data_IF_180241685642
#
_entry.id   IF_180241685642
#
_cell.length_a   1.000
_cell.length_b   1.000
_cell.length_c   1.000
_cell.angle_alpha   90.00
_cell.angle_beta   90.00
_cell.angle_gamma   90.00
#
_symmetry.space_group_name_H-M   'P 1'
#
loop_
_entity.id
_entity.type
_entity.pdbx_description
1 polymer ?
#
# COMPACT_ATOMS: atom_id res chain seq x y z
N UNK A 1 12.01 20.64 19.20
CA UNK A 1 12.64 19.77 17.84
C UNK A 1 12.23 18.31 19.26
N UNK A 2 11.85 17.35 18.65
CA UNK A 2 12.28 16.03 19.24
C UNK A 2 10.82 14.85 19.50
N UNK A 3 10.43 14.38 18.39
CA UNK A 3 8.99 13.81 17.76
C UNK A 3 9.49 12.11 18.43
N UNK A 4 9.08 12.38 20.07
CA UNK A 4 9.75 11.28 20.49
C UNK A 4 9.16 10.54 21.85
N UNK A 5 7.28 11.28 21.96
CA UNK A 5 6.48 10.90 22.63
C UNK A 5 5.94 9.69 21.79
N UNK A 6 6.11 8.58 22.02
CA UNK A 6 5.53 7.29 22.36
C UNK A 6 4.74 7.02 22.15
N UNK A 7 3.82 7.03 20.75
CA UNK A 7 2.35 6.50 20.23
C UNK A 7 2.32 5.25 20.38
N UNK A 8 2.28 4.56 21.93
CA UNK A 8 2.22 3.18 21.71
C UNK A 8 1.06 2.58 21.96
N UNK A 9 -0.14 3.41 21.97
CA UNK A 9 -1.61 2.43 22.12
C UNK A 9 -2.59 3.36 21.37
N UNK A 10 -2.92 4.40 21.93
CA UNK A 10 -3.81 5.20 20.80
C UNK A 10 -3.70 5.16 19.12
N UNK A 11 -2.06 5.80 19.16
CA UNK A 11 -1.60 5.75 17.43
C UNK A 11 -1.69 4.34 16.67
N UNK A 12 -0.99 3.63 17.69
CA UNK A 12 -0.85 2.21 17.01
C UNK A 12 -2.39 1.34 16.73
N UNK A 13 -3.24 1.76 17.92
CA UNK A 13 -4.47 1.05 17.20
C UNK A 13 -5.05 1.60 16.16
N UNK A 14 -5.12 3.37 16.60
CA UNK A 14 -5.24 3.96 15.02
C UNK A 14 -4.86 3.57 14.10
N UNK A 15 -3.46 3.35 13.78
CA UNK A 15 -2.63 2.73 12.87
C UNK A 15 -3.34 1.45 12.15
N UNK A 16 -3.60 0.34 13.28
CA UNK A 16 -3.71 -1.07 13.07
C UNK A 16 -5.78 -0.78 12.40
N UNK A 17 -6.43 0.09 12.52
CA UNK A 17 -7.62 0.38 12.09
C UNK A 17 -7.59 1.11 10.86
N UNK A 18 -6.30 1.88 10.20
CA UNK A 18 -6.14 2.19 8.77
C UNK A 18 -5.58 0.81 8.30
N UNK A 19 -4.81 0.69 8.65
CA UNK A 19 -3.78 -1.05 8.11
C UNK A 19 -5.40 -1.66 7.92
N UNK A 20 -6.27 -2.08 8.81
CA UNK A 20 -7.43 -2.44 8.47
C UNK A 20 -8.15 -2.48 7.25
N UNK A 21 -8.33 -1.42 7.18
CA UNK A 21 -8.86 -0.36 5.98
C UNK A 21 -7.86 -0.79 4.42
N UNK A 22 -7.19 -0.57 4.38
CA UNK A 22 -6.05 -1.09 3.31
C UNK A 22 -6.20 -2.69 2.76
N UNK A 23 -6.23 -3.54 4.08
CA UNK A 23 -5.89 -4.85 4.10
C UNK A 23 -7.57 -5.67 3.40
N UNK A 24 -8.64 -5.07 4.19
CA UNK A 24 -10.05 -4.93 3.67
C UNK A 24 -10.29 -4.60 2.42
N UNK A 25 -9.56 -3.65 1.36
CA UNK A 25 -10.02 -2.82 0.30
C UNK A 25 -10.21 -4.04 -1.00
N UNK A 26 -11.40 -4.10 -1.55
CA UNK A 26 -11.17 -4.81 -2.85
C UNK A 26 -10.27 -5.16 -3.76
N UNK A 27 -10.27 -5.57 -4.89
CA UNK A 27 -9.51 -5.34 -6.03
C UNK A 27 -10.04 -3.93 -6.80
N UNK A 28 -8.56 -3.42 -7.09
CA UNK A 28 -8.99 -2.29 -7.08
C UNK A 28 -9.08 -2.06 -8.94
N UNK A 29 -10.34 -1.55 -9.33
CA UNK A 29 -10.89 -1.26 -10.59
C UNK A 29 -10.77 -0.12 -11.58
N UNK A 30 -9.82 0.50 -10.93
CA UNK A 30 -9.20 1.79 -11.51
C UNK A 30 -7.78 2.01 -11.04
N UNK A 31 -6.92 2.73 -12.09
CA UNK A 31 -5.62 3.27 -11.40
C UNK A 31 -5.63 4.17 -10.48
N UNK A 32 -7.15 5.34 -10.29
CA UNK A 32 -7.18 5.89 -8.92
C UNK A 32 -7.41 5.08 -8.13
N UNK A 33 -7.64 4.31 -7.59
CA UNK A 33 -7.80 3.47 -6.50
C UNK A 33 -6.18 2.47 -6.31
N UNK A 34 -5.52 2.27 -7.14
CA UNK A 34 -4.16 1.49 -6.77
C UNK A 34 -3.30 3.13 -6.44
N UNK A 35 -3.49 4.03 -7.30
CA UNK A 35 -2.17 5.38 -7.13
C UNK A 35 -3.22 5.62 -5.37
N UNK A 36 -4.33 5.76 -5.09
CA UNK A 36 -4.68 5.95 -3.49
C UNK A 36 -4.13 4.94 -2.42
N UNK A 37 -4.38 3.40 -3.21
CA UNK A 37 -3.82 2.40 -2.02
C UNK A 37 -1.83 2.36 -1.61
N UNK A 38 -1.37 3.06 -2.75
CA UNK A 38 0.31 3.07 -2.96
C UNK A 38 0.51 4.45 -2.36
N UNK A 39 -0.65 5.24 -2.27
CA UNK A 39 -0.13 6.49 -1.30
C UNK A 39 -0.34 6.44 -0.20
N UNK A 40 -1.21 5.76 0.50
CA UNK A 40 -1.57 4.64 2.10
C UNK A 40 -0.69 4.35 2.21
N UNK A 41 -0.29 3.39 1.47
CA UNK A 41 0.91 2.33 1.60
C UNK A 41 2.57 2.82 1.75
N UNK A 42 2.48 3.64 0.58
CA UNK A 42 4.21 4.30 1.56
C UNK A 42 4.27 5.28 2.38
N UNK A 43 3.30 5.19 3.50
CA UNK A 43 3.49 6.09 4.97
C UNK A 43 4.09 4.61 5.29
N UNK A 44 4.19 2.68 5.22
CA UNK A 44 4.41 2.13 6.06
C UNK A 44 5.98 1.46 4.96
N UNK A 45 6.18 1.93 4.02
CA UNK A 45 7.36 1.85 3.59
C UNK A 45 8.53 1.33 4.02
N UNK A 46 8.98 2.36 5.08
CA UNK A 46 9.95 2.22 6.14
C UNK A 46 9.86 0.66 6.90
N UNK A 47 8.64 -0.07 7.19
CA UNK A 47 8.69 -1.14 8.04
C UNK A 47 8.34 -2.32 6.88
N UNK A 48 8.69 -2.12 5.67
CA UNK A 48 8.12 -3.27 4.56
C UNK A 48 9.24 -3.63 3.80
N UNK A 49 10.46 -4.22 4.19
CA UNK A 49 11.40 -4.81 3.49
C UNK A 49 11.48 -4.53 2.32
N UNK A 50 11.75 -4.17 1.28
CA UNK A 50 11.74 -4.38 0.10
C UNK A 50 10.51 -3.81 -0.77
N UNK A 51 9.90 -2.62 0.01
CA UNK A 51 8.57 -2.55 -0.12
C UNK A 51 8.66 -1.63 -1.80
N UNK A 52 9.77 -1.09 -2.78
CA UNK A 52 9.78 -0.56 -3.56
C UNK A 52 10.14 -1.97 -4.88
N UNK A 53 10.68 -2.78 -4.97
CA UNK A 53 10.58 -3.74 -5.44
C UNK A 53 9.13 -4.69 -5.68
N UNK A 54 8.40 -4.48 -4.50
CA UNK A 54 7.16 -5.47 -4.50
C UNK A 54 6.40 -4.38 -5.43
N UNK A 55 6.27 -2.81 -5.01
CA UNK A 55 5.41 -2.16 -5.52
C UNK A 55 5.86 -1.63 -7.12
N UNK A 56 6.85 -2.39 -7.75
CA UNK A 56 7.36 -2.18 -9.02
C UNK A 56 6.20 -2.29 -10.17
N UNK A 57 5.39 -3.38 -9.76
CA UNK A 57 4.51 -4.16 -10.89
C UNK A 57 3.45 -2.63 -10.84
N UNK A 58 3.43 -2.27 -9.42
CA UNK A 58 2.07 -1.37 -9.39
C UNK A 58 2.10 0.18 -10.04
N UNK A 59 3.59 0.74 -9.71
CA UNK A 59 3.93 1.31 -10.45
C UNK A 59 4.52 1.54 -11.89
N UNK A 60 4.18 0.58 -12.28
CA UNK A 60 4.39 0.09 -13.91
C UNK A 60 3.00 0.24 -14.61
N UNK A 61 2.02 0.37 -13.90
CA UNK A 61 0.49 0.39 -14.73
C UNK A 61 0.42 1.47 -14.36
N UNK A 62 0.92 2.70 -13.12
CA UNK A 62 0.82 4.15 -12.75
C UNK A 62 1.83 4.91 -14.03
N UNK A 63 2.32 4.49 -14.46
CA UNK A 63 3.30 5.13 -15.49
C UNK A 63 2.53 4.92 -16.98
N UNK A 64 2.05 6.23 -17.44
CA UNK A 64 2.00 6.84 -18.96
C UNK A 64 1.38 6.19 -19.86
N UNK A 65 0.24 6.19 -20.55
CA UNK A 65 -0.19 5.64 -21.30
C UNK A 65 -0.37 3.52 -21.67
N UNK A 66 -0.33 3.07 -20.78
CA UNK A 66 -0.48 2.03 -21.16
C UNK A 66 -2.35 1.43 -20.29
N UNK A 67 -3.06 1.18 -21.03
CA UNK A 67 -4.23 0.56 -21.12
C UNK A 67 -4.02 -0.54 -19.66
N UNK A 68 -5.14 0.29 -18.59
CA UNK A 68 -5.70 -0.79 -17.43
C UNK A 68 -5.33 -2.50 -17.47
N UNK A 69 -4.16 -2.62 -16.93
CA UNK A 69 -4.33 -3.78 -17.52
C UNK A 69 -3.88 -4.68 -16.10
N UNK A 70 -4.85 -5.71 -15.23
CA UNK A 70 -5.02 -5.88 -13.81
C UNK A 70 -4.73 -7.76 -14.16
N UNK A 71 -3.49 -7.93 -13.83
CA UNK A 71 -3.78 -9.43 -14.78
C UNK A 71 -2.53 -9.98 -12.94
N UNK A 72 -2.51 -11.52 -13.01
CA UNK A 72 -1.75 -11.82 -12.14
C UNK A 72 -0.90 -11.89 -11.47
N UNK A 73 0.40 -10.95 -11.73
CA UNK A 73 1.51 -10.42 -11.33
C UNK A 73 0.87 -9.18 -10.40
N UNK A 74 0.50 -8.56 -10.62
CA UNK A 74 -0.74 -7.45 -10.05
C UNK A 74 -1.40 -7.41 -8.79
N UNK A 75 -2.08 -8.41 -9.33
CA UNK A 75 -2.87 -9.15 -8.21
C UNK A 75 -1.73 -9.60 -6.59
N UNK A 76 -1.13 -10.56 -7.15
CA UNK A 76 -0.19 -11.34 -6.62
C UNK A 76 0.42 -10.14 -5.92
N UNK A 77 1.06 -8.64 -6.78
CA UNK A 77 2.17 -8.04 -5.42
C UNK A 77 0.89 -7.42 -4.90
N UNK A 78 -0.58 -6.93 -5.73
CA UNK A 78 -1.21 -6.31 -4.37
C UNK A 78 -1.45 -7.22 -3.25
N UNK A 79 -2.39 -8.40 -2.91
CA UNK A 79 -1.94 -9.04 -1.71
C UNK A 79 -0.90 -9.51 -0.96
N UNK A 80 0.05 -9.21 -1.89
CA UNK A 80 1.38 -9.40 -1.17
C UNK A 80 1.91 -8.21 -0.50
N UNK A 81 1.52 -7.07 -1.11
CA UNK A 81 1.76 -5.76 -0.17
C UNK A 81 0.69 -5.93 1.10
N UNK A 82 -0.22 -5.87 0.98
CA UNK A 82 -1.57 -6.45 1.98
C UNK A 82 -1.15 -7.19 3.05
N UNK A 83 -0.56 -8.06 2.79
CA UNK A 83 0.40 -9.10 3.89
C UNK A 83 1.18 -8.87 4.69
N UNK A 84 1.85 -7.69 4.19
CA UNK A 84 3.41 -6.90 4.39
C UNK A 84 2.73 -6.01 5.53
N UNK A 85 1.60 -5.41 5.44
CA UNK A 85 0.93 -4.22 6.06
C UNK A 85 0.93 -4.85 7.33
#
# INVERSE_FOLDING_TARGET
>A
TRLGHIIWKEGLLLDLAKVGVIVGLGEPTNMSVIHGFLGHTWYYQNFIKGYAKITLSLDELLKHKSAFHWGEVQYTTFNTLKDRL
#
